data_IF_120874047361
#
_entry.id   IF_120874047361
#
_cell.length_a   1.000
_cell.length_b   1.000
_cell.length_c   1.000
_cell.angle_alpha   90.00
_cell.angle_beta   90.00
_cell.angle_gamma   90.00
#
_symmetry.space_group_name_H-M   'P 1'
#
loop_
_entity.id
_entity.type
_entity.pdbx_description
1 polymer ?
#
# COMPACT_ATOMS: atom_id res chain seq x y z
N UNK A 1 -8.78 18.06 42.31
CA UNK A 1 -7.92 18.76 41.32
C UNK A 1 -7.74 17.80 40.21
N UNK A 2 -8.23 16.99 39.61
CA UNK A 2 -7.67 15.66 38.94
C UNK A 2 -7.48 16.47 37.08
N UNK A 3 -6.05 16.32 36.95
CA UNK A 3 -5.34 16.74 35.77
C UNK A 3 -5.95 15.81 35.03
N UNK A 4 -7.01 15.76 34.22
CA UNK A 4 -7.11 14.82 33.26
C UNK A 4 -5.97 15.31 32.18
N UNK A 5 -4.85 14.29 31.44
CA UNK A 5 -3.77 14.09 30.70
C UNK A 5 -4.40 13.87 29.09
N UNK A 6 -4.62 14.94 28.47
CA UNK A 6 -4.94 14.47 26.81
C UNK A 6 -4.62 13.66 26.19
N UNK A 7 -5.17 12.08 26.55
CA UNK A 7 -4.53 10.94 25.46
C UNK A 7 -4.79 12.06 24.10
N UNK A 8 -4.13 12.18 23.56
CA UNK A 8 -3.37 12.25 21.44
C UNK A 8 -4.31 11.67 21.16
N UNK A 9 -5.59 11.96 20.73
CA UNK A 9 -6.45 11.29 19.97
C UNK A 9 -5.40 10.75 18.34
N UNK A 10 -5.33 10.25 18.61
CA UNK A 10 -4.13 9.48 16.74
C UNK A 10 -6.36 8.76 16.32
N UNK A 11 -6.04 9.72 14.96
CA UNK A 11 -7.28 9.37 13.98
C UNK A 11 -7.09 7.90 13.65
N UNK A 12 -8.68 7.15 13.57
CA UNK A 12 -8.46 5.73 13.05
C UNK A 12 -8.97 6.13 11.84
N UNK A 13 -7.69 6.21 10.87
CA UNK A 13 -7.49 5.83 9.69
C UNK A 13 -7.27 4.86 8.98
N UNK A 14 -8.36 4.74 8.29
CA UNK A 14 -8.84 3.29 7.13
C UNK A 14 -7.50 3.13 6.14
N UNK A 15 -6.79 2.01 6.38
CA UNK A 15 -5.80 1.80 4.88
C UNK A 15 -6.52 1.30 3.85
N UNK A 16 -6.47 2.46 3.31
CA UNK A 16 -7.79 2.29 2.34
C UNK A 16 -6.86 1.38 0.74
N UNK A 17 -7.48 0.32 0.63
CA UNK A 17 -6.92 -0.43 -0.95
C UNK A 17 -5.87 -0.57 -1.24
N UNK A 18 -5.27 -1.80 -0.25
CA UNK A 18 -3.83 -2.12 -0.01
C UNK A 18 -4.21 -3.44 -1.25
N UNK A 19 -3.74 -3.40 -2.95
CA UNK A 19 -3.69 -4.64 -3.72
C UNK A 19 -2.28 -5.54 -3.52
N UNK A 20 -2.51 -6.35 -3.82
CA UNK A 20 -1.48 -7.32 -3.79
C UNK A 20 -0.77 -8.43 -5.11
N UNK A 21 -0.10 -7.96 -5.49
CA UNK A 21 0.42 -8.56 -7.11
C UNK A 21 1.57 -9.71 -7.05
N UNK A 22 1.56 -10.57 -7.38
CA UNK A 22 2.50 -11.69 -7.39
C UNK A 22 3.18 -11.99 -8.41
N UNK A 23 4.40 -12.26 -9.04
CA UNK A 23 5.49 -12.61 -9.77
C UNK A 23 6.24 -13.25 -9.74
N UNK A 24 5.94 -14.97 -9.78
CA UNK A 24 6.43 -15.94 -9.52
C UNK A 24 7.57 -16.12 -10.70
N UNK A 25 8.33 -16.67 -10.56
CA UNK A 25 9.10 -17.01 -11.95
C UNK A 25 8.68 -18.18 -12.41
N UNK A 26 7.42 -18.93 -12.23
CA UNK A 26 6.60 -20.28 -12.79
C UNK A 26 5.67 -19.76 -12.78
N UNK A 27 4.60 -20.66 -13.39
CA UNK A 27 3.27 -20.82 -13.34
C UNK A 27 3.17 -21.74 -12.01
N UNK A 28 2.65 -20.86 -10.65
CA UNK A 28 2.42 -21.90 -9.47
C UNK A 28 1.42 -21.81 -8.17
N UNK A 29 1.14 -22.40 -7.41
CA UNK A 29 0.18 -22.39 -6.60
C UNK A 29 0.93 -21.51 -5.36
N UNK A 30 0.41 -20.40 -5.20
CA UNK A 30 0.65 -19.15 -3.92
C UNK A 30 -0.37 -19.71 -2.79
N UNK A 31 -0.40 -19.42 -1.44
CA UNK A 31 -1.09 -19.09 -0.65
C UNK A 31 -1.04 -18.06 -0.09
N UNK A 32 -1.40 -17.34 0.37
CA UNK A 32 -1.41 -15.85 0.96
C UNK A 32 -2.35 -15.59 2.01
N UNK A 33 -1.68 -15.08 3.25
CA UNK A 33 -2.26 -14.86 4.10
C UNK A 33 -1.72 -13.35 4.57
N UNK A 34 -3.05 -12.90 5.53
CA UNK A 34 -2.91 -11.32 5.97
C UNK A 34 -3.82 -11.02 6.99
N UNK A 35 -3.36 -10.33 8.07
CA UNK A 35 -4.02 -10.38 9.32
C UNK A 35 -3.94 -9.02 9.87
N UNK A 36 -4.32 -7.86 9.27
CA UNK A 36 -4.95 -6.97 8.97
C UNK A 36 -5.27 -6.31 10.74
N UNK A 37 -4.76 -5.52 11.42
CA UNK A 37 -4.88 -5.43 12.98
C UNK A 37 -6.67 -5.61 13.66
N UNK A 38 -7.10 -4.56 12.90
CA UNK A 38 -8.54 -4.45 12.95
C UNK A 38 -9.56 -4.85 11.75
N UNK A 39 -8.83 -6.09 11.07
CA UNK A 39 -10.05 -7.03 10.81
C UNK A 39 -9.88 -6.39 8.56
N UNK A 40 -10.51 -7.18 8.04
CA UNK A 40 -11.25 -6.42 6.91
C UNK A 40 -12.54 -6.39 7.03
N UNK A 41 -12.97 -4.77 5.91
CA UNK A 41 -13.83 -4.51 5.67
C UNK A 41 -14.26 -4.58 4.68
N UNK A 42 -13.42 -5.21 3.57
CA UNK A 42 -14.02 -5.49 2.39
C UNK A 42 -12.61 -6.45 1.83
N UNK A 43 -12.61 -7.35 0.85
CA UNK A 43 -11.51 -8.45 0.24
C UNK A 43 -12.36 -8.73 -1.29
N UNK A 44 -11.52 -8.95 -2.47
CA UNK A 44 -11.60 -9.65 -3.37
C UNK A 44 -10.08 -10.47 -3.93
N UNK A 45 -10.62 -11.27 -4.42
CA UNK A 45 -11.32 -12.49 -3.85
C UNK A 45 -12.05 -12.44 -3.10
N UNK A 46 -13.10 -13.00 -2.40
CA UNK A 46 -13.19 -13.71 -0.90
C UNK A 46 -12.07 -14.17 -0.42
N UNK A 47 -11.90 -13.57 0.78
CA UNK A 47 -10.90 -13.81 1.68
C UNK A 47 -10.64 -15.68 2.74
N UNK A 48 -11.77 -15.76 3.14
CA UNK A 48 -12.38 -16.54 4.07
C UNK A 48 -11.27 -17.53 5.63
N UNK A 49 -10.31 -18.22 5.13
CA UNK A 49 -9.13 -18.06 6.05
C UNK A 49 -7.69 -17.94 4.84
N UNK A 50 -7.83 -17.52 4.00
CA UNK A 50 -6.43 -16.98 2.78
C UNK A 50 -6.84 -17.41 1.55
N UNK A 51 -5.95 -16.57 1.15
CA UNK A 51 -6.54 -16.49 -0.77
C UNK A 51 -5.40 -17.93 -1.21
N UNK A 52 -5.89 -18.69 -1.75
CA UNK A 52 -5.15 -20.11 -2.27
C UNK A 52 -5.52 -19.75 -4.20
N UNK A 53 -3.93 -18.64 -4.69
CA UNK A 53 -4.32 -18.60 -6.08
C UNK A 53 -3.51 -19.59 -6.61
N UNK A 54 -3.38 -19.85 -8.11
CA UNK A 54 -2.66 -20.19 -9.27
C UNK A 54 -2.05 -19.01 -10.00
N UNK A 55 -0.62 -18.28 -9.30
CA UNK A 55 0.03 -17.14 -9.74
C UNK A 55 0.64 -17.41 -11.34
N UNK A 56 0.82 -16.67 -11.80
CA UNK A 56 1.45 -16.51 -13.62
C UNK A 56 2.86 -15.61 -13.56
N UNK A 57 3.78 -15.83 -13.83
CA UNK A 57 4.90 -14.63 -14.21
C UNK A 57 4.00 -13.56 -14.79
N UNK A 58 2.98 -13.58 -15.58
CA UNK A 58 2.86 -12.25 -16.02
C UNK A 58 2.22 -11.70 -14.60
N UNK A 59 1.63 -11.94 -13.69
CA UNK A 59 0.88 -11.13 -12.70
C UNK A 59 -0.82 -11.67 -12.70
N UNK A 60 -1.09 -12.20 -13.20
CA UNK A 60 -2.23 -12.83 -13.60
C UNK A 60 -2.43 -14.25 -12.44
N UNK A 61 -3.63 -13.96 -11.52
CA UNK A 61 -4.16 -14.99 -10.42
C UNK A 61 -5.17 -15.78 -11.00
N UNK A 62 -5.32 -16.82 -11.00
CA UNK A 62 -6.89 -17.78 -10.74
C UNK A 62 -6.98 -18.27 -9.48
N UNK A 63 -7.52 -17.76 -9.01
CA UNK A 63 -8.28 -17.84 -7.43
C UNK A 63 -8.61 -19.25 -7.16
N UNK A 64 -8.40 -20.16 -6.18
CA UNK A 64 -8.79 -21.72 -6.38
C UNK A 64 -9.94 -22.17 -6.06
N UNK A 65 -10.81 -21.06 -4.84
CA UNK A 65 -12.12 -21.43 -4.55
C UNK A 65 -12.91 -21.07 -5.46
N UNK A 66 -12.83 -19.96 -6.86
CA UNK A 66 -13.91 -19.84 -7.05
C UNK A 66 -13.66 -19.76 -8.57
N UNK A 67 -12.41 -20.34 -9.22
CA UNK A 67 -11.97 -20.37 -10.18
C UNK A 67 -11.80 -19.44 -11.10
N UNK A 68 -12.30 -17.93 -10.60
CA UNK A 68 -12.16 -17.30 -11.78
C UNK A 68 -10.66 -16.04 -11.66
N UNK A 69 -10.35 -15.42 -12.60
CA UNK A 69 -9.32 -14.49 -12.53
C UNK A 69 -9.28 -13.50 -12.10
N UNK A 70 -7.99 -13.20 -11.56
CA UNK A 70 -7.85 -11.75 -11.06
C UNK A 70 -6.32 -11.23 -11.51
N UNK A 71 -6.43 -9.63 -11.92
CA UNK A 71 -5.17 -9.04 -11.93
C UNK A 71 -4.33 -8.87 -10.77
N UNK A 72 -4.76 -9.22 -9.50
CA UNK A 72 -4.25 -8.66 -8.08
C UNK A 72 -5.17 -9.44 -7.30
N UNK A 73 -4.76 -9.60 -5.62
CA UNK A 73 -5.82 -9.70 -4.84
C UNK A 73 -5.63 -8.31 -3.89
N UNK A 74 -7.15 -8.05 -3.69
CA UNK A 74 -7.43 -7.07 -3.28
C UNK A 74 -8.13 -6.84 -1.73
N UNK A 75 -7.30 -6.27 -1.00
CA UNK A 75 -8.27 -6.38 0.62
C UNK A 75 -8.43 -4.07 0.71
N UNK A 76 -9.31 -4.16 1.69
CA UNK A 76 -9.44 -3.21 2.93
C UNK A 76 -9.76 -3.77 3.89
N UNK A 77 -9.16 -2.19 4.80
CA UNK A 77 -8.98 -2.43 6.09
C UNK A 77 -9.37 -1.30 7.62
N UNK A 78 -9.72 -1.19 8.26
CA UNK A 78 -9.74 -0.14 8.99
C UNK A 78 -8.34 -0.76 9.69
N UNK A 79 -7.66 1.06 9.22
CA UNK A 79 -5.95 0.96 9.51
C UNK A 79 -6.02 0.91 10.88
N UNK A 80 -4.94 -0.09 11.15
CA UNK A 80 -4.81 -0.27 12.93
C UNK A 80 -3.61 1.52 13.38
N UNK A 81 -3.60 1.63 14.54
CA UNK A 81 -2.63 2.68 15.03
C UNK A 81 -1.59 2.66 14.80
N UNK A 82 -0.88 3.70 13.74
CA UNK A 82 0.29 4.16 13.15
C UNK A 82 0.37 5.34 13.55
N UNK A 83 2.02 5.92 13.33
CA UNK A 83 2.45 6.67 13.60
C UNK A 83 2.26 8.01 12.56
N UNK A 84 1.50 9.20 12.49
CA UNK A 84 1.91 10.02 11.20
C UNK A 84 3.02 9.78 11.04
N UNK A 85 3.41 10.38 9.54
CA UNK A 85 4.80 10.58 9.50
C UNK A 85 5.05 11.99 9.37
N UNK A 86 6.29 11.95 10.05
CA UNK A 86 6.48 13.71 10.24
C UNK A 86 7.89 13.57 9.20
N UNK A 87 7.95 12.89 8.78
CA UNK A 87 8.89 13.57 7.04
C UNK A 87 8.20 13.11 6.07
N UNK A 88 8.62 13.72 4.86
CA UNK A 88 7.63 13.59 3.59
C UNK A 88 8.03 14.87 2.84
N UNK A 89 7.22 14.83 2.10
CA UNK A 89 7.59 15.92 0.22
C UNK A 89 6.27 16.79 0.44
N UNK A 90 6.19 18.05 0.54
CA UNK A 90 5.41 18.84 0.07
C UNK A 90 5.17 19.05 -1.17
N UNK A 91 4.14 19.03 -2.18
CA UNK A 91 3.67 18.85 -3.38
C UNK A 91 2.91 19.62 -3.85
N UNK A 92 3.21 20.45 -4.79
CA UNK A 92 1.70 21.37 -5.49
C UNK A 92 0.80 20.68 -6.46
N UNK A 93 -0.51 21.32 -6.15
CA UNK A 93 -1.08 20.13 -6.78
C UNK A 93 -1.25 20.17 -8.29
N UNK A 94 -0.89 20.84 -8.55
CA UNK A 94 -0.14 20.41 -10.37
C UNK A 94 1.21 19.66 -10.58
N UNK A 95 1.97 19.68 -9.44
CA UNK A 95 3.53 18.62 -9.88
C UNK A 95 3.05 16.90 -9.04
N UNK A 96 1.69 16.67 -8.55
CA UNK A 96 1.42 14.92 -7.66
C UNK A 96 1.74 14.49 -8.78
N UNK A 97 0.97 14.39 -10.17
CA UNK A 97 0.96 13.35 -10.65
C UNK A 97 2.86 13.06 -11.31
N UNK A 98 3.56 13.88 -11.60
CA UNK A 98 4.86 14.03 -12.08
C UNK A 98 5.65 13.07 -10.58
N UNK A 99 5.50 13.32 -9.57
CA UNK A 99 5.85 13.43 -8.37
C UNK A 99 5.77 12.23 -8.26
N UNK A 100 4.16 11.58 -8.26
CA UNK A 100 4.15 10.08 -7.91
C UNK A 100 4.76 9.14 -9.28
N UNK A 101 4.78 9.23 -10.61
CA UNK A 101 5.61 8.92 -11.20
C UNK A 101 7.39 8.49 -10.68
N UNK A 102 7.77 9.42 -10.67
CA UNK A 102 8.93 9.72 -9.91
C UNK A 102 8.82 8.82 -8.69
N UNK A 103 8.54 8.75 -8.04
CA UNK A 103 8.35 8.27 -6.16
C UNK A 103 8.10 6.99 -6.76
N UNK A 104 7.42 6.31 -6.79
CA UNK A 104 6.61 5.37 -7.38
C UNK A 104 8.05 4.16 -7.68
N UNK A 105 8.35 4.72 -9.50
CA UNK A 105 9.91 4.19 -9.59
C UNK A 105 10.71 3.83 -8.67
N UNK A 106 11.23 5.07 -8.09
CA UNK A 106 11.82 4.76 -6.96
C UNK A 106 11.87 3.96 -5.74
N UNK A 107 10.33 3.31 -5.65
CA UNK A 107 9.40 2.80 -4.50
C UNK A 107 9.91 1.28 -5.15
N UNK A 108 10.12 1.40 -6.56
CA UNK A 108 10.39 -0.08 -7.19
C UNK A 108 8.94 -0.83 -7.49
N UNK A 109 7.74 0.75 -8.02
CA UNK A 109 6.75 -0.16 -8.91
C UNK A 109 6.99 -0.14 -10.01
N UNK A 110 6.63 -0.58 -10.61
CA UNK A 110 6.91 -1.04 -12.80
C UNK A 110 5.43 -0.09 -12.88
N UNK A 111 5.37 -0.37 -14.09
CA UNK A 111 4.70 0.94 -15.19
C UNK A 111 3.21 0.56 -14.87
N UNK A 112 2.76 -0.77 -14.61
CA UNK A 112 1.26 -0.92 -14.52
C UNK A 112 1.17 -0.72 -12.96
N UNK A 113 1.66 -1.32 -12.03
CA UNK A 113 1.72 -1.02 -10.50
C UNK A 113 1.02 0.66 -10.49
N UNK A 114 2.54 0.96 -11.33
CA UNK A 114 2.24 2.73 -10.87
C UNK A 114 0.98 3.45 -11.32
N UNK A 115 0.54 3.18 -12.81
CA UNK A 115 -0.93 3.44 -13.24
C UNK A 115 -1.89 2.83 -12.23
N UNK A 116 -1.98 1.51 -11.98
CA UNK A 116 -2.68 1.28 -11.12
C UNK A 116 -3.29 2.18 -9.81
N UNK A 117 -2.12 2.84 -9.43
CA UNK A 117 -1.87 3.19 -8.10
C UNK A 117 -2.19 5.02 -8.18
N UNK A 118 -1.94 5.15 -9.67
CA UNK A 118 -2.43 6.62 -9.48
C UNK A 118 -3.64 7.08 -10.23
N UNK A 119 -4.10 6.09 -11.18
CA UNK A 119 -5.41 5.96 -11.10
C UNK A 119 -6.51 5.88 -9.90
N UNK A 120 -6.21 5.36 -9.05
CA UNK A 120 -6.79 5.50 -8.00
C UNK A 120 -6.71 6.57 -6.75
N UNK A 121 -5.37 6.87 -6.38
CA UNK A 121 -4.84 8.04 -5.25
C UNK A 121 -4.93 9.05 -5.66
N UNK A 122 -4.41 9.36 -7.51
CA UNK A 122 -3.98 11.21 -7.78
C UNK A 122 -5.80 12.13 -7.57
N UNK A 123 -6.84 10.99 -8.16
CA UNK A 123 -7.88 12.00 -7.97
C UNK A 123 -8.13 12.55 -6.60
N UNK A 124 -7.72 11.60 -5.64
CA UNK A 124 -7.86 12.13 -3.89
C UNK A 124 -6.88 12.92 -3.53
N UNK A 125 -5.73 13.56 -4.55
CA UNK A 125 -4.93 14.90 -4.47
C UNK A 125 -5.34 15.86 -5.02
N UNK A 126 -6.89 16.06 -4.94
CA UNK A 126 -7.13 17.28 -5.78
C UNK A 126 -7.73 18.02 -4.81
N UNK A 127 -8.22 19.76 -5.28
CA UNK A 127 -8.96 20.25 -4.59
C UNK A 127 -8.26 21.54 -3.50
N UNK A 128 -6.79 20.75 -2.93
CA UNK A 128 -6.13 21.63 -2.20
C UNK A 128 -4.27 21.97 -2.87
N UNK A 129 -4.24 23.29 -2.72
CA UNK A 129 -3.22 24.41 -3.49
C UNK A 129 -2.16 23.10 -3.04
N UNK A 130 -1.63 22.69 -2.27
CA UNK A 130 -0.38 21.92 -1.89
C UNK A 130 -1.10 20.60 -0.96
N UNK A 131 -0.14 19.32 -1.13
CA UNK A 131 -0.38 18.28 -0.10
C UNK A 131 1.28 17.68 0.54
N UNK A 132 0.85 17.15 1.56
CA UNK A 132 1.92 16.88 2.36
C UNK A 132 2.26 15.31 2.10
N UNK A 133 2.47 14.45 1.33
CA UNK A 133 3.16 13.19 1.09
C UNK A 133 3.98 12.48 1.55
N UNK A 134 3.36 11.27 1.81
CA UNK A 134 5.09 10.54 2.53
C UNK A 134 4.33 8.84 2.29
N UNK A 135 5.50 8.28 2.34
CA UNK A 135 5.59 6.91 2.28
C UNK A 135 6.37 6.20 3.16
N UNK A 136 5.34 4.94 3.57
CA UNK A 136 5.81 3.86 4.22
C UNK A 136 6.37 2.11 3.85
N UNK A 137 6.89 1.84 4.68
CA UNK A 137 7.74 0.61 3.99
C UNK A 137 6.69 -0.94 4.39
N UNK A 138 7.69 -1.65 4.02
CA UNK A 138 7.48 -2.85 4.90
C UNK A 138 7.07 -3.00 6.53
N UNK A 139 8.51 -2.39 7.06
CA UNK A 139 8.30 -2.34 8.05
C UNK A 139 7.36 -2.12 9.21
N UNK A 140 6.18 -0.76 8.80
CA UNK A 140 5.07 -0.53 9.05
C UNK A 140 3.84 -1.51 8.67
N UNK A 141 4.19 -1.79 7.62
CA UNK A 141 3.35 -2.79 7.06
C UNK A 141 2.82 -4.36 7.69
N UNK A 142 3.95 -4.53 8.13
CA UNK A 142 4.15 -6.04 8.98
C UNK A 142 3.92 -5.36 10.31
N UNK A 143 4.00 -4.47 10.23
CA UNK A 143 2.95 -4.48 12.11
C UNK A 143 1.61 -4.21 12.12
N UNK A 144 0.80 -3.18 10.80
CA UNK A 144 -0.39 -2.90 10.40
C UNK A 144 -1.15 -4.57 9.96
N UNK A 145 -0.61 -5.06 9.13
CA UNK A 145 -0.77 -6.24 8.48
C UNK A 145 0.30 -7.13 8.08
N UNK A 146 0.54 -8.03 8.71
CA UNK A 146 0.99 -8.91 9.04
C UNK A 146 0.97 -9.86 7.75
N UNK A 147 1.76 -10.47 6.85
CA UNK A 147 1.39 -10.98 5.59
C UNK A 147 2.51 -12.02 5.49
N UNK A 148 2.28 -13.13 5.41
CA UNK A 148 2.47 -14.64 4.93
C UNK A 148 2.43 -15.12 3.65
N UNK A 149 3.28 -15.55 2.79
CA UNK A 149 3.37 -16.11 1.39
C UNK A 149 4.07 -17.67 1.52
N UNK A 150 3.48 -18.29 1.00
CA UNK A 150 3.60 -19.71 0.85
C UNK A 150 3.70 -19.95 -0.75
N UNK A 151 5.16 -20.40 -1.62
CA UNK A 151 5.77 -20.12 -1.02
C UNK A 151 6.75 -18.83 -1.15
N UNK A 152 7.90 -18.65 0.26
CA UNK A 152 8.11 -17.73 0.59
C UNK A 152 8.89 -16.80 -0.86
N UNK A 153 8.34 -15.68 -0.93
CA UNK A 153 9.11 -14.93 -1.94
C UNK A 153 10.20 -14.36 -1.66
N UNK A 154 11.07 -14.32 -2.73
CA UNK A 154 12.40 -13.64 -2.58
C UNK A 154 12.54 -11.89 -2.70
N UNK A 155 11.34 -11.44 -2.98
CA UNK A 155 11.12 -9.87 -3.10
C UNK A 155 10.51 -9.87 -2.25
N UNK A 156 9.60 -8.77 -1.38
CA UNK A 156 8.20 -8.23 -1.15
C UNK A 156 9.04 -6.53 -0.85
N UNK A 157 8.39 -5.64 -1.92
CA UNK A 157 7.50 -4.45 -1.73
C UNK A 157 6.41 -4.41 -1.46
N UNK A 158 6.85 -3.31 -0.32
CA UNK A 158 5.24 -2.46 0.35
C UNK A 158 5.14 -1.55 0.17
N UNK A 159 4.31 -0.76 0.03
CA UNK A 159 4.37 0.75 -0.16
C UNK A 159 3.04 1.41 -0.06
N UNK A 160 2.90 1.74 1.14
CA UNK A 160 1.97 2.38 1.78
C UNK A 160 2.11 4.00 2.40
N UNK A 161 0.82 4.83 0.86
CA UNK A 161 1.03 6.44 0.73
C UNK A 161 0.11 6.92 2.05
N UNK A 162 0.60 7.53 3.00
CA UNK A 162 -0.24 9.01 3.99
C UNK A 162 0.00 10.48 3.01
N UNK A 163 -1.53 10.82 2.79
CA UNK A 163 -1.42 12.04 2.44
C UNK A 163 -2.42 12.91 3.22
N UNK A 164 -2.10 14.13 3.15
CA UNK A 164 -2.93 15.07 3.60
C UNK A 164 -2.66 16.56 3.02
N UNK A 165 -4.15 17.23 2.61
CA UNK A 165 -4.67 18.67 2.17
C UNK A 165 -3.74 19.63 3.01
N UNK A 166 -2.73 20.49 2.27
CA UNK A 166 -2.32 21.72 3.05
C UNK A 166 -2.47 22.98 2.00
N UNK A 167 -3.19 24.48 2.97
CA UNK A 167 -3.33 25.72 2.06
C UNK A 167 -2.57 26.39 1.95
N UNK A 168 -1.30 26.29 2.39
CA UNK A 168 0.23 26.59 2.04
C UNK A 168 1.11 25.59 1.76
N UNK A 169 2.37 26.23 1.30
CA UNK A 169 3.48 24.94 1.53
C UNK A 169 4.19 25.01 3.06
N UNK A 170 4.25 24.04 3.29
CA UNK A 170 4.96 23.74 4.91
C UNK A 170 6.35 23.05 4.51
N UNK A 171 7.28 23.72 5.34
CA UNK A 171 8.90 23.12 6.08
C UNK A 171 8.74 21.40 6.07
N UNK A 172 9.48 20.52 4.99
CA UNK A 172 9.09 18.77 5.57
C UNK A 172 10.43 18.74 5.21
N UNK A 173 10.68 17.82 6.05
CA UNK A 173 12.61 16.99 5.52
C UNK A 173 11.96 15.94 4.93
N UNK A 174 11.86 15.48 3.73
CA UNK A 174 12.26 14.56 2.81
C UNK A 174 13.07 13.22 3.09
N UNK A 175 13.15 12.34 2.62
CA UNK A 175 14.38 11.15 3.02
C UNK A 175 14.52 10.66 2.06
N UNK A 176 15.62 9.79 1.85
CA UNK A 176 16.57 9.00 0.79
C UNK A 176 15.14 7.37 0.24
N UNK A 177 15.32 7.62 -0.57
CA UNK A 177 14.18 6.01 -0.92
C UNK A 177 15.16 5.36 -1.70
N UNK A 178 15.61 4.19 -1.56
CA UNK A 178 16.31 3.35 -2.62
C UNK A 178 15.48 1.95 -3.26
N UNK A 179 15.59 2.36 -4.51
CA UNK A 179 15.24 1.61 -5.53
C UNK A 179 15.39 0.02 -5.10
N UNK A 180 14.08 -0.69 -4.76
CA UNK A 180 14.59 -2.53 -4.50
C UNK A 180 14.62 -2.98 -5.40
N UNK A 181 15.59 -3.98 -5.65
CA UNK A 181 15.66 -4.69 -6.85
C UNK A 181 15.31 -5.44 -7.01
N UNK A 182 14.11 -6.18 -7.88
CA UNK A 182 13.28 -7.69 -8.05
C UNK A 182 13.71 -8.40 -8.86
N UNK A 183 14.04 -9.55 -7.42
CA UNK A 183 14.81 -11.14 -7.99
C UNK A 183 13.95 -12.02 -7.73
N UNK A 184 13.81 -13.56 -8.38
CA UNK A 184 12.93 -14.44 -7.96
C UNK A 184 11.67 -13.76 -7.72
N UNK A 185 10.73 -15.06 -7.22
CA UNK A 185 9.61 -14.87 -7.03
C UNK A 185 9.68 -13.47 -6.38
N UNK A 186 8.66 -12.08 -6.84
CA UNK A 186 8.46 -10.96 -6.17
C UNK A 186 6.79 -10.99 -6.10
N UNK A 187 6.88 -10.13 -4.89
CA UNK A 187 5.52 -9.81 -4.77
C UNK A 187 5.64 -8.20 -4.36
N UNK A 188 5.05 -7.52 -4.79
CA UNK A 188 4.29 -6.15 -4.58
C UNK A 188 2.87 -5.71 -3.51
N UNK A 189 2.90 -5.35 -3.15
CA UNK A 189 1.66 -4.44 -2.25
C UNK A 189 1.66 -2.98 -2.18
N UNK A 190 1.25 -2.07 -3.01
CA UNK A 190 0.84 -1.06 -2.64
C UNK A 190 -0.95 -0.46 -1.93
N UNK A 191 -0.37 0.52 -1.39
CA UNK A 191 -2.10 1.32 -0.16
C UNK A 191 -1.53 2.52 0.05
N UNK A 192 -2.79 3.15 0.42
CA UNK A 192 -2.71 4.02 0.97
C UNK A 192 -4.16 4.72 2.12
N UNK A 193 -3.61 5.78 3.09
CA UNK A 193 -4.41 6.37 4.04
C UNK A 193 -5.33 7.26 3.80
N UNK A 194 -7.18 6.73 3.86
CA UNK A 194 -7.81 7.38 3.29
C UNK A 194 -8.46 8.02 5.49
N UNK A 195 -8.81 9.35 5.25
CA UNK A 195 -9.02 10.01 6.69
C UNK A 195 -10.43 10.88 6.11
#
# INVERSE_FOLDING_TARGET
MVKFQNAKFVPLAECGKPVIYLYPQTREQVSVRLAPQDGFSYTEPEYGTGWDVIADPSGVLVNVSDGKSYPYLFWEGRGGMYQEPTKGFVVAENEVHSFLQEKLALLGLNAKESADFEEFWEPRMKGAPYYFISFLGNSVMDQLAPLSITPAPDTVIRVLMDFRPLQAPVASTGYHMKTPVRRGFTVVEWGGVLR
#
